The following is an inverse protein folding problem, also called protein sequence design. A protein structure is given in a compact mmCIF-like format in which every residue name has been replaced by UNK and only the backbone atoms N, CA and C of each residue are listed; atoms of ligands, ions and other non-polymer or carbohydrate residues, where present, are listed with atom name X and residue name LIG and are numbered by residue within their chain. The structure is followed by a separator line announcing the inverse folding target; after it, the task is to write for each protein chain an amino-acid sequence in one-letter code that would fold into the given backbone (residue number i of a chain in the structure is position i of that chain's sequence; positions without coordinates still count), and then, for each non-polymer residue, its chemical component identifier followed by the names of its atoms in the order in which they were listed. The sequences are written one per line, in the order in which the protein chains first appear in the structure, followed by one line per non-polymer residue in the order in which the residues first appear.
data_IF_782904951391
#
_entry.id   IF_782904951391
#
_cell.length_a   1.000
_cell.length_b   1.000
_cell.length_c   1.000
_cell.angle_alpha   90.00
_cell.angle_beta   90.00
_cell.angle_gamma   90.00
#
_symmetry.space_group_name_H-M   'P 1'
#
loop_
_entity.id
_entity.type
_entity.pdbx_description
1 polymer ?
#
# COMPACT_ATOMS: atom_id res chain seq x y z
N UNK A 1 104.38 12.68 25.11
CA UNK A 1 104.66 11.32 25.19
C UNK A 1 103.49 10.40 24.72
N UNK A 2 103.57 9.58 23.13
CA UNK A 2 103.58 8.81 22.45
C UNK A 2 102.10 8.43 22.12
N UNK A 3 101.76 8.78 20.64
CA UNK A 3 101.57 7.87 19.80
C UNK A 3 100.57 6.67 20.32
N UNK A 4 99.15 6.22 19.06
CA UNK A 4 99.72 5.70 17.89
C UNK A 4 97.89 6.05 17.32
N UNK A 5 97.51 6.47 16.50
CA UNK A 5 97.14 5.43 15.09
C UNK A 5 96.35 4.54 15.10
N UNK A 6 95.49 3.98 14.47
CA UNK A 6 95.12 2.94 14.09
C UNK A 6 93.61 2.89 13.14
N UNK A 7 93.21 3.98 12.21
CA UNK A 7 92.80 2.84 10.97
C UNK A 7 91.48 2.31 10.78
N UNK A 8 90.63 2.38 10.14
CA UNK A 8 89.81 1.75 9.71
C UNK A 8 89.08 1.17 10.06
N UNK A 9 87.59 0.99 9.20
CA UNK A 9 87.04 0.76 7.65
C UNK A 9 85.18 0.96 8.23
N UNK A 10 85.34 1.98 6.59
CA UNK A 10 83.89 2.30 6.44
C UNK A 10 83.28 0.75 5.78
N UNK A 11 81.99 1.16 6.37
CA UNK A 11 80.85 0.19 5.93
C UNK A 11 79.69 0.94 5.74
N UNK A 12 80.08 1.19 4.32
CA UNK A 12 78.68 1.78 3.52
C UNK A 12 77.25 0.86 3.50
N UNK A 13 76.71 0.62 4.49
CA UNK A 13 74.72 0.52 4.49
C UNK A 13 74.44 0.95 3.54
N UNK A 14 73.87 0.76 2.53
CA UNK A 14 73.02 1.71 2.01
C UNK A 14 71.98 0.90 2.04
N UNK A 15 71.18 1.42 3.06
CA UNK A 15 69.48 0.71 3.23
C UNK A 15 68.81 1.28 1.73
N UNK A 16 68.68 0.40 1.30
CA UNK A 16 67.47 0.42 -0.02
C UNK A 16 66.26 1.00 0.69
N UNK A 17 65.92 1.76 1.07
CA UNK A 17 64.55 2.00 1.39
C UNK A 17 63.69 1.90 -0.17
N UNK A 18 63.20 0.14 0.04
CA UNK A 18 61.99 0.10 -0.55
C UNK A 18 60.99 0.91 -0.44
N UNK A 19 60.82 2.06 -1.71
CA UNK A 19 59.40 2.73 -1.32
C UNK A 19 58.10 1.53 -1.89
N UNK A 20 58.00 0.75 -1.21
CA UNK A 20 56.46 -0.07 -1.47
C UNK A 20 54.91 1.17 -1.35
N UNK A 21 55.34 1.84 -2.57
CA UNK A 21 53.90 2.22 -2.77
C UNK A 21 52.52 1.44 -2.58
N UNK A 22 51.88 2.32 -1.81
CA UNK A 22 50.18 1.18 -1.73
C UNK A 22 50.20 1.07 -3.09
N UNK A 23 49.85 0.12 -3.99
CA UNK A 23 48.94 -0.75 -4.65
C UNK A 23 47.60 -0.09 -4.23
N UNK A 24 47.21 1.17 -4.71
CA UNK A 24 45.73 1.35 -4.53
C UNK A 24 44.93 0.82 -5.89
N UNK A 25 44.47 -0.64 -5.66
CA UNK A 25 43.90 -1.32 -6.25
C UNK A 25 42.40 -0.40 -6.33
N UNK A 26 42.60 0.83 -7.13
CA UNK A 26 41.50 1.30 -7.99
C UNK A 26 40.14 0.11 -7.91
N UNK A 27 39.34 -0.17 -7.33
CA UNK A 27 38.42 -0.93 -7.92
C UNK A 27 37.57 -0.29 -9.07
N UNK A 28 37.97 -0.50 -10.34
CA UNK A 28 37.34 -0.46 -11.41
C UNK A 28 35.92 -1.08 -11.18
N UNK A 29 34.84 0.05 -10.71
CA UNK A 29 33.25 -0.76 -10.75
C UNK A 29 33.30 -0.61 -12.23
N UNK A 30 33.81 -2.45 -12.98
CA UNK A 30 33.67 -2.53 -14.55
C UNK A 30 31.98 -2.47 -14.27
N UNK A 31 31.67 -1.04 -14.67
CA UNK A 31 29.96 -1.46 -15.16
C UNK A 31 29.20 -2.20 -15.99
N UNK A 32 28.98 -3.38 -15.12
CA UNK A 32 28.77 -4.88 -15.90
C UNK A 32 27.53 -4.53 -16.29
N UNK A 33 27.26 -4.52 -17.55
CA UNK A 33 25.57 -5.20 -17.99
C UNK A 33 25.06 -6.38 -17.64
N UNK A 34 23.82 -6.01 -17.32
CA UNK A 34 22.81 -6.53 -16.47
C UNK A 34 21.87 -7.18 -17.03
N UNK A 35 21.20 -6.30 -18.36
CA UNK A 35 20.36 -6.39 -19.43
C UNK A 35 20.50 -6.01 -20.53
N UNK A 36 19.91 -6.31 -21.40
CA UNK A 36 19.88 -5.79 -23.30
C UNK A 36 18.85 -5.32 -23.49
N UNK A 37 18.41 -4.23 -23.66
CA UNK A 37 16.65 -4.17 -24.14
C UNK A 37 16.80 -3.16 -25.52
N UNK A 38 16.31 -4.18 -26.16
CA UNK A 38 16.87 -3.26 -27.93
C UNK A 38 18.57 -3.17 -27.99
N UNK A 39 18.52 -1.93 -28.25
CA UNK A 39 19.68 -1.11 -28.68
C UNK A 39 19.93 -0.71 -27.40
N UNK A 40 19.30 -1.14 -26.30
CA UNK A 40 20.01 -0.22 -24.78
C UNK A 40 20.11 -1.48 -23.98
N UNK A 41 20.94 -0.76 -23.22
CA UNK A 41 21.93 -1.63 -21.86
C UNK A 41 21.42 -1.15 -20.54
N UNK A 42 21.11 -1.71 -19.60
CA UNK A 42 20.85 -1.53 -18.32
C UNK A 42 22.11 -2.11 -17.63
N UNK A 43 23.34 -1.33 -16.67
CA UNK A 43 23.94 -1.48 -15.99
C UNK A 43 23.85 -1.94 -15.10
N UNK A 44 24.40 -2.60 -14.18
CA UNK A 44 24.90 -3.40 -12.56
C UNK A 44 25.15 -1.67 -11.76
N UNK A 45 25.24 -0.74 -11.87
CA UNK A 45 25.31 0.34 -11.47
C UNK A 45 24.22 1.57 -11.48
N UNK A 46 23.14 1.24 -12.57
CA UNK A 46 22.14 1.54 -12.65
C UNK A 46 21.05 0.79 -11.84
N UNK A 47 20.54 -0.84 -11.80
CA UNK A 47 20.22 -1.27 -10.84
C UNK A 47 20.28 -1.15 -9.88
N UNK A 48 21.59 -0.82 -9.25
CA UNK A 48 22.12 -0.84 -7.69
C UNK A 48 21.74 0.60 -6.95
N UNK A 49 21.98 1.80 -7.82
CA UNK A 49 21.30 2.62 -7.39
C UNK A 49 19.86 3.00 -7.33
N UNK A 50 19.24 2.96 -8.27
CA UNK A 50 17.21 2.35 -8.03
C UNK A 50 17.31 1.63 -7.16
N UNK A 51 17.59 0.39 -6.43
CA UNK A 51 17.34 -0.12 -5.76
C UNK A 51 17.49 0.44 -3.92
N UNK A 52 18.69 1.36 -4.66
CA UNK A 52 19.32 2.12 -2.84
C UNK A 52 17.89 3.58 -2.93
N UNK A 53 17.68 3.60 -4.23
CA UNK A 53 16.86 5.11 -4.31
C UNK A 53 15.33 4.85 -3.88
N UNK A 54 14.67 3.39 -4.23
CA UNK A 54 13.50 3.00 -3.90
C UNK A 54 13.53 1.99 -2.47
N UNK A 55 14.42 1.50 -2.35
CA UNK A 55 14.11 1.19 -0.77
C UNK A 55 14.98 1.27 0.22
N UNK A 56 15.85 2.52 -0.13
CA UNK A 56 16.79 3.61 1.12
C UNK A 56 17.97 2.48 1.36
N UNK A 57 18.01 1.78 1.64
CA UNK A 57 19.31 0.98 1.33
C UNK A 57 20.04 0.05 0.07
N UNK A 58 21.16 0.24 0.56
CA UNK A 58 22.65 -0.81 -0.61
C UNK A 58 22.01 -1.70 -0.76
N UNK A 59 21.99 -1.95 -2.71
CA UNK A 59 21.89 -3.90 -2.54
C UNK A 59 22.61 -4.68 -1.40
N UNK A 60 23.88 -4.14 -1.28
CA UNK A 60 24.23 -5.23 -0.57
C UNK A 60 24.01 -5.31 1.14
N UNK A 61 23.12 -4.00 2.01
CA UNK A 61 22.76 -4.64 2.68
C UNK A 61 21.80 -5.36 2.65
N UNK A 62 20.85 -5.16 1.93
CA UNK A 62 19.68 -5.84 1.34
C UNK A 62 19.77 -7.33 1.77
N UNK A 63 20.91 -7.97 0.55
CA UNK A 63 21.51 -9.13 0.97
C UNK A 63 21.97 -9.52 1.93
N UNK A 64 22.88 -8.74 2.39
CA UNK A 64 23.05 -9.25 4.06
C UNK A 64 22.21 -9.43 5.17
N UNK A 65 20.80 -8.20 4.82
CA UNK A 65 19.63 -8.36 5.42
C UNK A 65 18.96 -9.76 5.77
N UNK A 66 18.41 -10.05 4.23
CA UNK A 66 17.74 -10.75 3.65
C UNK A 66 17.84 -11.22 2.12
N UNK A 67 18.35 -11.93 1.68
CA UNK A 67 18.61 -12.64 0.62
C UNK A 67 17.23 -12.58 -0.45
N UNK A 68 16.50 -13.22 0.49
CA UNK A 68 15.08 -13.27 -1.01
C UNK A 68 14.49 -12.30 -0.89
N UNK A 69 14.63 -11.50 -0.25
CA UNK A 69 13.84 -10.20 -0.31
C UNK A 69 14.73 -9.19 -1.26
N UNK A 70 16.37 -9.71 -1.18
CA UNK A 70 16.39 -8.79 -2.08
C UNK A 70 16.73 -9.26 -3.61
N UNK A 71 16.95 -10.74 -3.84
CA UNK A 71 16.68 -11.30 -5.06
C UNK A 71 14.82 -10.69 -5.67
N UNK A 72 14.27 -10.61 -4.68
CA UNK A 72 12.97 -10.46 -4.76
C UNK A 72 12.71 -9.05 -5.42
N UNK A 73 13.41 -7.92 -4.87
CA UNK A 73 13.59 -6.53 -5.10
C UNK A 73 14.31 -6.04 -6.26
N UNK A 74 15.42 -7.18 -6.38
CA UNK A 74 16.25 -6.64 -8.09
C UNK A 74 15.18 -7.09 -8.88
N UNK A 75 15.28 -8.79 -8.81
CA UNK A 75 14.10 -8.91 -10.29
C UNK A 75 12.70 -7.76 -10.72
N UNK A 76 12.06 -7.32 -9.68
CA UNK A 76 10.82 -6.00 -9.97
C UNK A 76 11.77 -5.07 -10.25
N UNK A 77 12.59 -4.60 -9.68
CA UNK A 77 13.62 -3.11 -10.35
C UNK A 77 14.19 -3.62 -11.50
N UNK A 78 14.16 -4.55 -11.85
CA UNK A 78 15.10 -4.89 -13.11
C UNK A 78 13.91 -4.75 -14.10
N UNK A 79 12.86 -5.35 -14.10
CA UNK A 79 11.64 -5.52 -14.71
C UNK A 79 10.87 -3.75 -15.04
N UNK A 80 10.80 -3.46 -14.15
CA UNK A 80 11.08 -2.30 -14.27
C UNK A 80 11.81 -1.56 -14.90
N UNK A 81 13.31 -1.28 -14.82
CA UNK A 81 13.59 -0.44 -15.71
C UNK A 81 13.63 -1.10 -16.82
N UNK A 82 14.03 -1.99 -17.47
CA UNK A 82 13.25 -2.83 -19.02
C UNK A 82 12.14 -2.13 -19.45
N UNK A 83 10.61 -2.40 -18.64
CA UNK A 83 10.15 -1.35 -18.90
C UNK A 83 10.34 0.53 -19.35
N UNK A 84 11.10 1.01 -18.58
CA UNK A 84 11.32 2.08 -18.69
C UNK A 84 12.45 1.89 -19.67
N UNK A 85 12.92 1.56 -20.48
CA UNK A 85 13.93 1.54 -21.45
C UNK A 85 12.86 1.41 -23.00
N UNK A 86 11.95 0.49 -22.52
CA UNK A 86 10.88 0.05 -23.45
C UNK A 86 9.97 1.41 -23.95
N UNK A 87 9.37 1.71 -23.05
CA UNK A 87 8.72 3.06 -23.03
C UNK A 87 9.17 4.42 -23.76
N UNK A 88 11.11 4.38 -23.46
CA UNK A 88 11.79 5.51 -24.11
C UNK A 88 11.73 5.32 -25.01
N UNK A 89 12.03 4.13 -25.33
CA UNK A 89 11.81 3.69 -27.12
C UNK A 89 10.72 4.35 -27.45
N UNK A 90 9.62 3.65 -27.14
CA UNK A 90 8.25 3.87 -27.50
C UNK A 90 8.25 5.58 -28.17
N UNK A 91 8.37 6.56 -26.92
CA UNK A 91 8.21 7.86 -26.82
C UNK A 91 9.19 8.53 -28.15
N UNK A 92 10.22 7.98 -28.46
CA UNK A 92 11.25 8.23 -29.58
C UNK A 92 10.20 8.15 -30.54
N UNK A 93 9.76 6.95 -31.04
CA UNK A 93 9.15 6.09 -31.99
C UNK A 93 7.92 7.32 -32.52
N UNK A 94 7.32 7.79 -31.59
CA UNK A 94 5.76 8.74 -31.49
C UNK A 94 6.39 10.08 -32.04
N UNK A 95 7.60 10.14 -31.36
CA UNK A 95 8.13 12.01 -31.39
C UNK A 95 7.41 12.56 -30.82
N UNK A 96 6.99 12.23 -29.17
CA UNK A 96 6.65 12.91 -28.12
C UNK A 96 7.57 13.62 -27.83
N UNK A 97 7.26 14.58 -27.71
CA UNK A 97 8.07 15.56 -26.69
C UNK A 97 7.57 16.83 -26.28
N UNK A 98 8.28 17.13 -24.99
CA UNK A 98 7.93 18.55 -24.23
C UNK A 98 8.80 19.71 -24.36
N UNK A 99 8.04 21.04 -24.18
CA UNK A 99 8.99 21.85 -24.56
C UNK A 99 9.26 22.37 -23.14
N UNK A 100 9.94 23.55 -22.85
CA UNK A 100 10.36 23.67 -21.12
C UNK A 100 8.91 24.25 -20.59
N UNK A 101 8.49 24.96 -21.82
CA UNK A 101 7.39 25.95 -20.73
C UNK A 101 6.45 24.63 -20.17
N UNK A 102 6.25 23.49 -20.45
CA UNK A 102 5.55 22.12 -19.81
C UNK A 102 6.31 21.49 -18.76
N UNK A 103 7.56 21.77 -18.68
CA UNK A 103 8.46 21.36 -18.05
C UNK A 103 8.30 22.17 -16.68
N UNK A 104 8.54 23.67 -17.26
CA UNK A 104 8.53 24.79 -15.91
C UNK A 104 7.39 24.62 -15.24
N UNK A 105 6.34 24.98 -15.76
CA UNK A 105 4.57 24.75 -15.38
C UNK A 105 4.67 23.70 -14.24
N UNK A 106 4.97 22.30 -14.73
CA UNK A 106 5.43 21.27 -13.93
C UNK A 106 5.84 21.71 -12.72
N UNK A 107 7.06 22.07 -12.68
CA UNK A 107 8.20 22.29 -11.69
C UNK A 107 7.06 23.41 -10.72
N UNK A 108 6.81 24.63 -11.11
CA UNK A 108 5.55 25.51 -10.51
C UNK A 108 4.90 24.62 -9.72
N UNK A 109 4.00 24.05 -10.54
CA UNK A 109 3.01 22.97 -9.79
C UNK A 109 3.49 22.04 -8.70
N UNK A 110 4.36 21.59 -8.62
CA UNK A 110 5.30 20.91 -7.56
C UNK A 110 6.00 21.69 -6.27
N UNK A 111 6.00 22.98 -7.14
CA UNK A 111 5.85 23.94 -5.65
C UNK A 111 4.89 24.57 -4.93
N UNK A 112 3.75 24.61 -5.90
CA UNK A 112 2.44 25.38 -5.33
C UNK A 112 2.06 24.32 -4.04
N UNK A 113 2.33 22.55 -5.04
CA UNK A 113 1.44 21.85 -3.70
C UNK A 113 2.01 21.29 -2.74
N UNK A 114 3.69 21.47 -2.94
CA UNK A 114 4.48 21.18 -1.19
C UNK A 114 4.54 22.60 -0.88
N UNK A 115 3.62 23.66 -0.86
CA UNK A 115 4.05 24.97 -0.65
C UNK A 115 5.75 25.70 -0.52
N UNK A 116 6.46 25.42 -1.34
CA UNK A 116 8.02 25.19 -1.90
C UNK A 116 8.29 26.51 -2.22
N UNK A 117 9.54 27.46 -1.98
CA UNK A 117 9.85 28.72 -2.80
C UNK A 117 10.37 28.12 -3.78
N UNK A 118 11.47 28.78 -5.07
CA UNK A 118 12.26 28.38 -5.77
C UNK A 118 13.53 28.17 -4.94
N UNK A 119 14.14 28.71 -4.36
CA UNK A 119 15.04 28.75 -3.07
C UNK A 119 14.59 27.45 -2.32
N UNK A 120 13.76 27.09 -1.60
CA UNK A 120 13.66 25.43 -0.73
C UNK A 120 13.83 24.72 -2.10
N UNK A 121 12.94 24.55 -3.34
CA UNK A 121 13.69 23.59 -4.20
C UNK A 121 15.24 23.06 -4.24
N UNK A 122 15.88 24.67 -4.47
CA UNK A 122 17.73 24.18 -5.13
C UNK A 122 18.00 24.02 -3.39
N UNK A 123 17.78 23.98 -2.33
CA UNK A 123 18.25 23.80 -1.15
C UNK A 123 17.93 22.47 -0.80
N UNK A 124 17.22 22.02 -0.82
CA UNK A 124 16.80 19.99 -1.17
C UNK A 124 17.08 19.10 -1.67
N UNK A 125 17.65 19.59 -3.34
CA UNK A 125 17.59 19.44 -4.60
C UNK A 125 19.57 19.28 -3.88
N UNK A 126 20.72 20.60 -3.35
CA UNK A 126 21.50 20.52 -3.13
C UNK A 126 21.61 19.47 -1.98
N UNK A 127 20.84 19.55 -1.40
CA UNK A 127 21.05 17.94 0.04
C UNK A 127 21.02 16.99 -0.58
N UNK A 128 20.21 16.47 -1.47
CA UNK A 128 19.99 15.24 -2.41
C UNK A 128 21.42 14.74 -3.33
N UNK A 129 21.91 15.82 -3.28
CA UNK A 129 23.02 16.12 -4.45
C UNK A 129 22.78 15.95 -5.83
N UNK A 130 21.45 16.02 -6.14
CA UNK A 130 20.61 16.37 -7.21
C UNK A 130 20.84 17.70 -8.09
N UNK A 131 21.63 17.66 -9.43
CA UNK A 131 21.59 18.95 -10.31
C UNK A 131 20.21 19.57 -10.73
N UNK A 132 19.66 20.76 -10.65
CA UNK A 132 18.88 21.07 -11.04
C UNK A 132 18.13 20.44 -12.30
N UNK A 133 19.60 21.05 -13.32
CA UNK A 133 19.37 20.60 -14.73
C UNK A 133 18.84 19.08 -14.99
N UNK A 134 19.22 17.94 -14.05
CA UNK A 134 18.98 16.68 -13.52
C UNK A 134 17.63 16.32 -13.17
N UNK A 135 17.42 17.13 -12.59
CA UNK A 135 15.79 17.43 -11.65
C UNK A 135 14.85 17.17 -13.19
N UNK A 136 15.53 18.79 -13.89
CA UNK A 136 14.47 18.99 -14.80
C UNK A 136 14.46 18.26 -16.04
N UNK A 137 15.27 17.01 -16.80
CA UNK A 137 15.79 16.23 -17.27
C UNK A 137 14.30 15.02 -16.88
N UNK A 138 14.81 14.32 -15.69
CA UNK A 138 13.52 13.51 -14.65
C UNK A 138 12.07 14.25 -15.08
N UNK A 139 11.81 15.67 -14.77
CA UNK A 139 10.15 16.28 -14.77
C UNK A 139 10.13 16.19 -16.64
N UNK A 140 10.70 16.30 -17.56
CA UNK A 140 10.81 16.05 -18.57
C UNK A 140 10.22 14.44 -19.06
N UNK A 141 11.31 13.97 -18.48
CA UNK A 141 10.78 12.33 -19.01
C UNK A 141 9.61 11.32 -18.09
N UNK A 142 8.99 12.11 -16.93
CA UNK A 142 8.14 11.63 -16.54
C UNK A 142 6.72 12.59 -16.86
N UNK A 143 6.66 13.61 -18.05
CA UNK A 143 5.54 14.36 -18.97
C UNK A 143 5.40 13.16 -19.73
N UNK A 144 6.61 12.69 -20.52
CA UNK A 144 6.52 11.94 -21.84
C UNK A 144 5.88 11.42 -21.65
N UNK A 145 6.60 10.02 -20.43
CA UNK A 145 5.87 8.83 -19.86
C UNK A 145 4.23 8.74 -19.80
N UNK A 146 3.84 10.11 -19.38
CA UNK A 146 2.10 10.10 -18.73
C UNK A 146 1.76 10.45 -20.39
N UNK A 147 2.30 11.32 -21.07
CA UNK A 147 1.97 11.63 -22.98
C UNK A 147 1.97 10.33 -23.39
N UNK A 148 2.55 9.59 -23.31
CA UNK A 148 2.93 7.96 -23.63
C UNK A 148 1.27 7.61 -23.43
N UNK A 149 1.20 7.16 -21.85
CA UNK A 149 0.25 6.44 -21.52
C UNK A 149 -1.37 7.02 -21.96
N UNK A 150 -0.99 8.36 -21.76
CA UNK A 150 -2.48 8.82 -22.00
C UNK A 150 -2.93 8.92 -23.73
N UNK A 151 -2.02 8.66 -24.64
CA UNK A 151 -2.11 8.43 -25.92
C UNK A 151 -2.19 6.84 -26.42
N UNK A 152 -1.47 5.88 -25.76
CA UNK A 152 -1.64 4.42 -25.93
C UNK A 152 -2.84 3.73 -24.92
N UNK A 153 -2.88 4.13 -24.25
CA UNK A 153 -3.77 3.94 -23.51
C UNK A 153 -5.07 4.21 -22.75
N UNK A 154 -5.21 5.20 -21.66
CA UNK A 154 -6.17 6.12 -21.62
C UNK A 154 -7.30 6.77 -22.57
N UNK A 155 -6.48 7.26 -24.19
CA UNK A 155 -7.30 7.46 -25.05
C UNK A 155 -8.04 6.49 -25.66
N UNK A 156 -8.03 5.50 -25.42
CA UNK A 156 -8.75 4.13 -26.17
C UNK A 156 -10.08 3.65 -24.99
N UNK A 157 -10.07 4.15 -23.71
CA UNK A 157 -11.06 4.13 -22.86
C UNK A 157 -12.35 4.75 -23.08
N UNK A 158 -12.99 3.83 -23.03
CA UNK A 158 -14.79 4.00 -22.74
C UNK A 158 -15.48 3.00 -21.90
N UNK A 159 -15.60 3.77 -20.79
CA UNK A 159 -16.75 3.09 -19.90
C UNK A 159 -18.03 3.78 -20.47
N UNK A 160 -18.80 2.63 -20.36
CA UNK A 160 -20.10 2.85 -20.98
C UNK A 160 -21.34 2.83 -19.82
N UNK A 161 -22.92 3.36 -19.87
CA UNK A 161 -24.04 3.44 -18.47
C UNK A 161 -23.77 2.51 -18.65
N UNK A 162 -23.75 1.09 -19.16
CA UNK A 162 -24.36 -0.36 -19.10
C UNK A 162 -23.49 -0.58 -18.08
N UNK A 163 -22.08 -0.41 -18.46
CA UNK A 163 -21.03 -1.18 -17.51
C UNK A 163 -21.21 0.08 -15.82
N UNK A 164 -21.78 1.10 -15.84
CA UNK A 164 -21.45 2.05 -14.82
C UNK A 164 -23.17 1.02 -14.14
N UNK A 165 -24.26 0.95 -14.86
CA UNK A 165 -25.66 -0.35 -14.69
C UNK A 165 -25.41 -1.47 -13.71
N UNK A 166 -23.96 -1.96 -14.47
CA UNK A 166 -24.30 -3.49 -14.14
C UNK A 166 -23.13 -3.37 -13.03
N UNK A 167 -22.55 -2.63 -12.70
CA UNK A 167 -21.51 -2.59 -11.72
C UNK A 167 -22.39 -2.25 -10.01
N UNK A 168 -23.18 -0.90 -10.53
CA UNK A 168 -24.12 -0.71 -9.27
C UNK A 168 -25.28 -1.70 -8.77
N UNK A 169 -25.77 -2.35 -9.91
CA UNK A 169 -26.17 -3.97 -9.30
C UNK A 169 -25.78 -4.65 -8.87
N UNK A 170 -23.91 -4.75 -8.91
CA UNK A 170 -23.80 -5.78 -8.71
C UNK A 170 -23.12 -5.63 -6.71
N UNK A 171 -22.96 -4.13 -6.89
CA UNK A 171 -21.63 -3.46 -5.39
C UNK A 171 -23.12 -2.43 -4.53
N UNK A 172 -24.70 -2.80 -4.81
CA UNK A 172 -25.62 -1.97 -4.68
C UNK A 172 -25.65 -1.22 -3.13
N UNK A 173 -25.15 -2.62 -2.46
CA UNK A 173 -25.18 -2.47 -1.14
C UNK A 173 -23.80 -1.79 -0.70
N UNK A 174 -22.78 -1.60 -1.32
CA UNK A 174 -21.35 -1.02 -1.00
C UNK A 174 -21.92 0.79 -1.06
N UNK A 175 -23.01 0.72 -2.06
CA UNK A 175 -23.46 2.49 -1.89
C UNK A 175 -24.42 2.95 -1.44
N UNK A 176 -25.15 2.28 -0.88
CA UNK A 176 -26.85 2.23 0.48
C UNK A 176 -25.87 3.70 1.44
N UNK A 177 -26.68 3.97 1.89
CA UNK A 177 -26.53 4.95 3.35
C UNK A 177 -25.59 4.20 4.37
N UNK A 178 -25.06 4.59 5.02
CA UNK A 178 -24.31 3.46 6.19
C UNK A 178 -25.34 3.24 7.07
N UNK A 179 -25.94 1.70 6.80
CA UNK A 179 -26.76 1.63 7.85
C UNK A 179 -26.21 1.90 9.36
N UNK A 180 -27.24 2.07 10.19
CA UNK A 180 -26.99 2.46 11.30
C UNK A 180 -28.14 1.80 12.19
N UNK A 181 -27.29 0.86 13.62
CA UNK A 181 -28.26 0.24 13.76
C UNK A 181 -28.65 0.42 15.54
N UNK A 182 -29.66 1.25 15.93
CA UNK A 182 -29.68 0.88 17.99
C UNK A 182 -29.95 -0.28 18.33
N UNK A 183 -28.94 -0.04 19.27
CA UNK A 183 -28.99 -1.93 19.59
C UNK A 183 -29.01 -2.03 20.91
N UNK A 184 -29.81 -2.62 21.66
CA UNK A 184 -29.84 -3.08 23.10
C UNK A 184 -28.97 -4.65 23.29
N UNK A 185 -28.54 -5.21 24.53
CA UNK A 185 -28.43 -6.10 24.76
C UNK A 185 -28.81 -6.79 25.68
N UNK A 186 -28.84 -7.94 26.38
CA UNK A 186 -28.65 -8.60 27.56
C UNK A 186 -27.41 -9.77 27.62
N UNK A 187 -26.58 -8.94 28.21
CA UNK A 187 -25.57 -10.01 28.21
C UNK A 187 -25.56 -10.96 29.47
N UNK A 188 -25.06 -11.98 29.64
CA UNK A 188 -25.19 -12.97 30.81
C UNK A 188 -23.66 -13.55 30.94
N UNK A 189 -22.79 -12.74 32.05
CA UNK A 189 -21.44 -13.06 31.95
C UNK A 189 -21.15 -14.51 31.97
N UNK A 190 -20.03 -15.05 32.06
CA UNK A 190 -19.47 -16.07 32.54
C UNK A 190 -18.59 -15.74 33.61
N UNK A 191 -18.37 -16.09 34.71
CA UNK A 191 -17.69 -15.35 35.73
C UNK A 191 -16.62 -16.79 36.17
N UNK A 192 -16.78 -17.87 35.83
CA UNK A 192 -15.75 -19.02 35.93
C UNK A 192 -15.00 -20.09 34.27
N UNK A 193 -14.11 -19.33 34.13
CA UNK A 193 -13.88 -19.68 33.29
C UNK A 193 -13.37 -21.22 32.90
N UNK A 194 -12.71 -21.55 33.88
CA UNK A 194 -12.70 -23.15 34.45
C UNK A 194 -13.41 -24.17 34.52
N UNK A 195 -15.09 -23.26 34.97
CA UNK A 195 -15.92 -24.74 35.20
C UNK A 195 -16.74 -24.99 33.78
N UNK A 196 -16.53 -25.93 33.71
CA UNK A 196 -17.48 -26.82 32.01
C UNK A 196 -19.09 -26.42 31.83
N UNK A 197 -19.32 -26.43 33.62
CA UNK A 197 -21.00 -26.27 33.52
C UNK A 197 -21.53 -24.99 33.21
N UNK A 198 -20.48 -24.35 33.97
CA UNK A 198 -21.23 -22.77 33.28
C UNK A 198 -21.69 -22.49 32.54
N UNK A 199 -21.17 -22.29 31.30
CA UNK A 199 -21.68 -22.55 29.78
C UNK A 199 -23.38 -23.18 29.97
N UNK A 200 -23.15 -24.43 29.68
CA UNK A 200 -24.56 -24.85 30.04
C UNK A 200 -26.08 -24.29 31.06
N UNK A 201 -25.48 -23.61 32.21
CA UNK A 201 -25.80 -22.73 33.50
C UNK A 201 -26.15 -21.80 32.50
N UNK A 202 -25.39 -20.93 31.50
CA UNK A 202 -25.77 -19.59 31.26
C UNK A 202 -26.69 -19.70 29.90
N UNK A 203 -26.71 -20.73 29.31
CA UNK A 203 -27.21 -21.33 28.42
C UNK A 203 -28.49 -21.46 28.57
N UNK A 204 -29.05 -22.58 29.47
CA UNK A 204 -30.05 -21.94 29.99
C UNK A 204 -30.93 -20.78 30.54
N UNK A 205 -30.35 -20.62 31.50
CA UNK A 205 -30.49 -18.78 32.09
C UNK A 205 -31.20 -17.90 30.40
N UNK A 206 -30.01 -18.11 29.82
CA UNK A 206 -30.29 -17.31 28.47
C UNK A 206 -31.83 -18.08 27.15
N UNK A 207 -31.81 -18.72 27.74
CA UNK A 207 -32.81 -19.89 26.67
C UNK A 207 -34.40 -19.04 27.75
N UNK A 208 -34.36 -19.34 28.88
CA UNK A 208 -35.10 -18.80 29.64
C UNK A 208 -35.75 -17.27 29.61
N UNK A 209 -34.64 -16.13 29.39
CA UNK A 209 -34.98 -14.79 28.86
C UNK A 209 -35.49 -14.90 27.59
N UNK A 210 -34.85 -15.56 26.55
CA UNK A 210 -35.57 -15.46 25.53
C UNK A 210 -36.65 -15.87 25.29
N UNK A 211 -37.10 -17.01 25.74
CA UNK A 211 -38.69 -17.57 25.79
C UNK A 211 -39.70 -16.63 26.47
N UNK A 212 -39.28 -15.56 27.50
CA UNK A 212 -39.77 -14.50 28.17
C UNK A 212 -40.26 -13.62 26.95
N UNK A 213 -39.04 -13.13 26.41
CA UNK A 213 -39.09 -12.26 25.02
C UNK A 213 -39.68 -12.26 24.12
N UNK A 214 -40.24 -13.56 23.70
CA UNK A 214 -40.76 -14.32 22.51
C UNK A 214 -42.25 -14.29 23.00
N UNK A 215 -42.49 -14.07 24.32
CA UNK A 215 -44.20 -13.82 25.24
C UNK A 215 -44.03 -12.65 25.19
N UNK A 216 -43.64 -12.18 24.32
CA UNK A 216 -43.85 -10.01 24.76
C UNK A 216 -43.30 -10.03 25.89
N UNK A 217 -42.22 -9.84 27.05
CA UNK A 217 -41.83 -9.71 28.16
C UNK A 217 -40.97 -8.09 27.87
N UNK A 218 -41.16 -7.28 27.93
CA UNK A 218 -40.08 -6.41 28.12
C UNK A 218 -39.34 -6.37 28.06
N UNK A 219 -38.38 -5.60 26.66
CA UNK A 219 -36.47 -6.59 26.74
C UNK A 219 -35.77 -5.63 28.01
N UNK A 220 -36.63 -4.00 28.29
CA UNK A 220 -35.75 -3.37 28.87
C UNK A 220 -35.84 -3.87 30.38
N UNK A 221 -37.08 -3.90 30.56
CA UNK A 221 -37.04 -4.64 32.19
C UNK A 221 -36.41 -5.91 32.49
N UNK A 222 -36.40 -6.90 31.47
CA UNK A 222 -35.28 -8.49 31.52
C UNK A 222 -34.18 -7.74 31.70
N UNK A 223 -33.16 -6.95 30.83
CA UNK A 223 -32.63 -6.03 30.77
C UNK A 223 -31.73 -5.61 31.92
N UNK A 224 -32.53 -4.93 32.38
CA UNK A 224 -32.74 -4.60 34.49
C UNK A 224 -32.30 -5.57 34.59
N UNK A 225 -32.91 -6.81 35.06
CA UNK A 225 -32.89 -7.75 35.68
C UNK A 225 -31.94 -8.90 35.93
N UNK A 226 -31.61 -9.35 34.92
CA UNK A 226 -30.39 -10.31 34.40
C UNK A 226 -29.30 -10.00 33.37
N UNK A 227 -29.46 -8.45 33.14
CA UNK A 227 -27.90 -8.35 32.19
C UNK A 227 -26.92 -7.99 33.05
N UNK A 228 -26.12 -8.42 32.40
CA UNK A 228 -24.44 -8.61 33.40
C UNK A 228 -23.52 -7.57 32.66
N UNK A 229 -23.96 -6.99 31.37
CA UNK A 229 -23.56 -6.33 30.72
C UNK A 229 -23.54 -4.79 30.36
N UNK A 230 -22.98 -4.01 29.74
CA UNK A 230 -22.69 -2.79 29.36
C UNK A 230 -24.23 -2.04 29.78
N UNK A 231 -24.78 -1.23 29.64
CA UNK A 231 -26.07 -0.64 29.69
C UNK A 231 -27.16 -1.50 30.02
N UNK A 232 -26.71 -2.27 31.01
CA UNK A 232 -27.79 -3.20 31.90
C UNK A 232 -28.99 -2.56 33.08
N UNK A 233 -28.47 -1.04 33.55
CA UNK A 233 -29.25 -0.51 34.26
C UNK A 233 -29.82 0.78 33.23
N UNK A 234 -29.96 0.42 31.87
CA UNK A 234 -30.41 1.57 30.93
C UNK A 234 -31.28 0.44 30.15
N UNK A 235 -31.73 -0.27 31.11
CA UNK A 235 -32.40 -1.52 29.72
C UNK A 235 -31.89 -2.23 28.78
N UNK A 236 -30.61 -2.06 29.08
CA UNK A 236 -29.46 -2.91 27.92
C UNK A 236 -29.15 -2.48 26.72
N UNK A 237 -29.68 -0.59 26.79
CA UNK A 237 -29.37 0.23 25.63
C UNK A 237 -27.97 -0.08 25.10
N UNK A 238 -27.11 -0.05 23.83
CA UNK A 238 -25.80 0.27 23.62
C UNK A 238 -25.42 1.57 22.78
N UNK A 239 -26.92 2.06 22.66
CA UNK A 239 -26.57 3.23 21.70
C UNK A 239 -26.69 2.59 20.07
N UNK A 240 -26.49 3.89 18.97
CA UNK A 240 -26.37 3.72 17.73
C UNK A 240 -25.28 3.04 17.06
N UNK A 241 -24.99 2.19 16.37
CA UNK A 241 -23.90 1.37 15.71
C UNK A 241 -24.02 1.68 14.35
N UNK A 242 -22.64 1.75 13.47
CA UNK A 242 -22.63 1.69 12.24
C UNK A 242 -22.67 0.33 11.86
N UNK A 243 -23.15 0.09 10.76
CA UNK A 243 -22.70 -1.68 10.62
C UNK A 243 -21.45 -2.15 9.94
N UNK A 244 -20.55 -1.01 9.70
CA UNK A 244 -19.55 -1.39 9.54
C UNK A 244 -18.16 -1.79 11.05
N UNK A 245 -19.06 -1.04 11.69
CA UNK A 245 -18.15 -1.22 13.80
C UNK A 245 -18.47 -2.29 14.31
N UNK A 246 -19.63 -3.11 13.67
CA UNK A 246 -20.38 -4.33 14.21
C UNK A 246 -18.90 -5.51 13.56
N UNK A 247 -18.86 -6.48 14.99
CA UNK A 247 -18.26 -7.47 15.00
C UNK A 247 -18.83 -8.32 13.62
N UNK A 248 -17.90 -9.22 12.97
CA UNK A 248 -18.29 -10.19 12.06
C UNK A 248 -19.40 -11.28 12.32
N UNK A 249 -19.29 -11.54 13.26
CA UNK A 249 -20.39 -12.68 14.20
C UNK A 249 -21.80 -11.93 14.46
N UNK A 250 -21.81 -10.40 14.98
CA UNK A 250 -22.83 -9.50 15.32
C UNK A 250 -23.54 -9.29 13.75
N UNK A 251 -22.70 -9.13 13.02
CA UNK A 251 -23.52 -8.54 11.57
C UNK A 251 -23.75 -9.56 10.91
N UNK A 252 -23.72 -10.56 11.10
CA UNK A 252 -23.76 -12.17 10.69
C UNK A 252 -25.87 -12.25 11.11
N UNK A 253 -25.61 -12.22 12.53
CA UNK A 253 -26.47 -12.86 13.15
C UNK A 253 -27.77 -11.15 13.12
N UNK A 254 -27.61 -10.52 12.90
CA UNK A 254 -28.09 -8.99 12.93
C UNK A 254 -28.55 -9.00 11.09
N UNK A 255 -28.08 -9.44 10.38
CA UNK A 255 -28.82 -9.41 8.71
C UNK A 255 -29.69 -9.28 8.21
N UNK A 256 -30.64 -10.55 9.00
CA UNK A 256 -31.83 -10.55 8.32
C UNK A 256 -33.13 -10.48 9.68
N UNK A 257 -32.52 -9.76 10.35
CA UNK A 257 -33.54 -9.34 11.52
C UNK A 257 -33.76 -8.12 11.34
N UNK A 258 -35.20 -7.76 11.31
CA UNK A 258 -36.05 -6.53 11.35
C UNK A 258 -35.73 -5.80 12.59
N UNK A 259 -36.53 -4.48 12.25
CA UNK A 259 -36.62 -3.52 13.67
C UNK A 259 -37.61 -4.14 13.84
N UNK A 260 -37.15 -4.01 16.00
CA UNK A 260 -37.80 -4.61 16.75
C UNK A 260 -37.59 -6.06 16.83
N UNK A 261 -37.03 -6.77 16.11
CA UNK A 261 -36.47 -7.84 15.90
C UNK A 261 -35.02 -8.37 17.05
N UNK A 262 -35.28 -9.35 17.39
CA UNK A 262 -34.26 -10.26 18.48
C UNK A 262 -33.45 -11.04 17.95
N UNK A 263 -31.94 -11.13 18.35
CA UNK A 263 -31.30 -12.40 17.93
C UNK A 263 -31.59 -13.66 18.60
N UNK A 264 -31.44 -15.07 18.05
CA UNK A 264 -30.76 -16.08 18.91
C UNK A 264 -29.80 -15.91 20.31
N UNK A 265 -29.51 -16.54 20.91
CA UNK A 265 -28.27 -16.83 21.97
C UNK A 265 -27.26 -16.84 21.03
N UNK A 266 -25.98 -16.03 21.39
CA UNK A 266 -24.92 -15.48 20.43
C UNK A 266 -23.94 -16.02 21.84
N UNK A 267 -23.17 -17.03 21.49
CA UNK A 267 -21.85 -17.71 22.56
C UNK A 267 -21.15 -16.70 22.54
N UNK A 268 -20.10 -16.15 22.87
CA UNK A 268 -19.21 -14.49 23.15
C UNK A 268 -18.19 -15.80 24.18
N UNK A 269 -16.94 -15.13 23.67
CA UNK A 269 -15.97 -15.51 24.71
C UNK A 269 -15.82 -15.31 26.37
N UNK A 270 -16.82 -14.52 26.73
CA UNK A 270 -16.76 -13.72 27.86
C UNK A 270 -18.54 -13.74 28.45
N UNK A 271 -19.39 -14.71 27.67
CA UNK A 271 -20.33 -15.34 28.07
C UNK A 271 -21.59 -15.56 26.75
N UNK A 272 -23.01 -15.32 27.33
CA UNK A 272 -24.21 -15.84 26.72
C UNK A 272 -24.64 -13.77 26.43
N UNK A 273 -24.95 -13.27 24.75
CA UNK A 273 -25.61 -12.32 24.62
C UNK A 273 -27.03 -12.74 23.92
N UNK A 274 -28.15 -12.06 24.05
CA UNK A 274 -29.20 -11.34 22.86
C UNK A 274 -29.45 -10.21 22.82
N UNK A 275 -28.98 -9.94 20.92
CA UNK A 275 -29.38 -8.33 21.19
C UNK A 275 -30.41 -8.09 20.31
N UNK A 276 -31.30 -7.08 20.54
CA UNK A 276 -32.54 -6.67 19.70
C UNK A 276 -32.34 -5.27 19.21
N UNK A 277 -32.30 -4.99 17.87
CA UNK A 277 -32.74 -4.19 16.88
C UNK A 277 -33.63 -2.99 17.68
N UNK A 278 -33.37 -1.73 18.19
CA UNK A 278 -34.30 -0.84 18.97
C UNK A 278 -35.07 -0.11 17.56
N UNK A 279 -33.75 0.14 16.70
CA UNK A 279 -34.00 1.12 15.32
C UNK A 279 -32.81 1.11 14.10
N UNK A 280 -33.44 0.66 13.03
CA UNK A 280 -32.33 0.54 11.86
C UNK A 280 -32.50 2.17 11.12
N UNK A 281 -31.93 2.58 11.16
CA UNK A 281 -31.88 4.16 10.12
C UNK A 281 -30.79 3.75 8.66
N UNK A 282 -30.98 4.45 7.51
CA UNK A 282 -30.11 4.05 6.65
C UNK A 282 -30.51 2.79 6.03
N UNK A 283 -30.00 2.55 5.17
CA UNK A 283 -29.78 0.93 4.10
C UNK A 283 -30.76 1.48 2.86
N UNK A 284 -30.93 2.74 2.51
CA UNK A 284 -31.61 3.06 1.54
C UNK A 284 -30.58 2.59 0.40
N UNK A 285 -30.83 2.47 -0.39
CA UNK A 285 -30.21 2.56 -1.66
C UNK A 285 -29.70 3.56 -2.06
N UNK A 286 -28.21 3.98 -2.55
CA UNK A 286 -28.20 5.54 -3.05
C UNK A 286 -28.77 5.44 -4.35
N UNK A 287 -29.44 6.49 -4.92
CA UNK A 287 -30.29 6.07 -6.33
C UNK A 287 -29.29 6.13 -6.95
N UNK A 288 -28.50 5.32 -8.51
CA UNK A 288 -27.81 5.18 -9.73
C UNK A 288 -26.98 6.58 -10.06
N UNK A 289 -28.32 7.74 -10.10
CA UNK A 289 -27.40 8.66 -10.48
C UNK A 289 -26.42 9.29 -8.90
N UNK A 290 -26.74 9.49 -7.76
CA UNK A 290 -25.79 10.30 -6.89
C UNK A 290 -24.70 9.61 -6.72
N UNK A 291 -24.49 8.13 -7.76
CA UNK A 291 -23.28 7.66 -7.34
C UNK A 291 -22.31 7.14 -8.55
N UNK A 292 -22.84 7.20 -9.63
CA UNK A 292 -22.45 7.09 -11.06
C UNK A 292 -21.06 8.20 -11.58
N UNK A 293 -20.77 8.55 -10.91
CA UNK A 293 -19.47 9.69 -11.26
C UNK A 293 -18.42 8.70 -10.23
N UNK A 294 -18.45 8.17 -9.32
CA UNK A 294 -18.23 7.32 -8.18
C UNK A 294 -17.58 6.06 -8.83
N UNK A 295 -18.92 5.14 -9.73
CA UNK A 295 -18.70 4.06 -10.12
C UNK A 295 -18.02 4.56 -11.37
N UNK A 296 -18.08 5.76 -12.06
CA UNK A 296 -17.48 5.86 -13.34
C UNK A 296 -15.69 5.69 -13.29
N UNK A 297 -15.31 6.50 -11.91
CA UNK A 297 -14.15 6.99 -11.44
C UNK A 297 -13.44 5.38 -11.20
N UNK A 298 -14.14 4.55 -10.83
CA UNK A 298 -13.60 2.93 -10.36
C UNK A 298 -13.46 2.25 -11.36
N UNK A 299 -14.54 2.23 -12.59
CA UNK A 299 -14.30 1.64 -13.63
C UNK A 299 -13.11 2.21 -14.51
N UNK A 300 -13.28 3.00 -14.64
CA UNK A 300 -12.15 3.77 -15.66
C UNK A 300 -11.11 3.82 -14.93
N UNK A 301 -10.60 3.74 -13.90
CA UNK A 301 -9.11 3.43 -13.21
C UNK A 301 -8.83 1.78 -12.89
N UNK A 302 -10.06 0.99 -13.34
CA UNK A 302 -9.51 -0.43 -13.32
C UNK A 302 -9.38 -1.09 -14.75
N UNK A 303 -9.98 -0.42 -15.37
CA UNK A 303 -9.89 -0.03 -17.57
C UNK A 303 -8.57 0.54 -17.97
N UNK A 304 -8.09 1.14 -17.07
CA UNK A 304 -6.68 2.06 -17.30
C UNK A 304 -5.93 0.71 -16.65
N UNK A 305 -5.43 0.24 -15.68
CA UNK A 305 -4.91 -0.98 -15.17
C UNK A 305 -4.73 -1.98 -15.95
N UNK A 306 -6.01 -2.82 -16.52
CA UNK A 306 -5.99 -3.74 -17.20
C UNK A 306 -5.27 -3.20 -18.60
N UNK A 307 -5.84 -2.21 -19.00
CA UNK A 307 -5.37 -2.20 -20.52
C UNK A 307 -3.91 -1.89 -21.08
N UNK A 308 -3.03 -0.58 -19.22
CA UNK A 308 -1.60 -0.66 -19.15
C UNK A 308 -0.71 -1.89 -19.15
N UNK A 309 -1.67 -2.72 -18.46
CA UNK A 309 -0.91 -4.23 -18.18
C UNK A 309 -0.86 -4.85 -19.59
N UNK A 310 -2.10 -4.89 -20.22
CA UNK A 310 -2.02 -5.25 -21.60
C UNK A 310 -0.83 -4.65 -22.55
N UNK A 311 -1.04 -3.59 -22.52
CA UNK A 311 -0.19 -2.51 -23.57
C UNK A 311 1.21 -3.09 -22.81
N UNK A 312 1.86 -3.13 -22.01
CA UNK A 312 3.17 -2.97 -21.61
C UNK A 312 3.86 -4.58 -21.92
N UNK A 313 2.63 -5.69 -21.25
CA UNK A 313 3.00 -7.13 -21.98
C UNK A 313 2.87 -6.97 -23.79
N UNK A 314 2.44 -6.46 -24.20
CA UNK A 314 2.25 -6.29 -25.98
C UNK A 314 4.23 -5.77 -26.07
N UNK A 315 4.21 -4.83 -25.05
CA UNK A 315 5.54 -4.02 -25.78
C UNK A 315 6.45 -5.14 -25.61
N UNK A 316 6.68 -5.59 -24.39
CA UNK A 316 7.93 -6.92 -23.66
C UNK A 316 7.89 -7.74 -24.79
N UNK A 317 6.89 -8.46 -25.19
CA UNK A 317 6.56 -9.40 -26.00
C UNK A 317 7.60 -8.85 -27.61
N UNK A 318 7.20 -7.80 -28.15
CA UNK A 318 7.28 -7.07 -29.50
C UNK A 318 8.84 -6.81 -28.79
N UNK A 319 9.82 -6.41 -27.98
CA UNK A 319 10.84 -6.19 -27.70
C UNK A 319 11.87 -7.48 -27.69
N UNK A 320 13.25 -7.25 -28.09
CA UNK A 320 14.31 -7.53 -27.99
C UNK A 320 14.86 -7.73 -26.34
N UNK A 321 14.40 -8.54 -25.31
CA UNK A 321 15.12 -8.28 -23.99
C UNK A 321 16.06 -9.40 -23.73
N UNK A 322 17.04 -9.20 -23.35
CA UNK A 322 18.23 -10.21 -22.70
C UNK A 322 19.02 -10.21 -21.44
N UNK A 323 18.63 -10.89 -20.38
CA UNK A 323 18.74 -10.29 -18.67
C UNK A 323 20.12 -11.45 -18.94
N UNK A 324 21.31 -10.94 -18.41
CA UNK A 324 22.69 -11.32 -18.63
C UNK A 324 23.11 -11.11 -16.49
N UNK A 325 23.06 -12.12 -16.31
CA UNK A 325 23.15 -12.58 -14.40
C UNK A 325 24.31 -12.96 -14.73
#
# INVERSE_FOLDING_TARGET
MTRALFFRTWFLFLIMSGLTAPSSFATETRNRVVAIVNNQIITLHELNKTIKELTGHSAEDLRLRNEKQFLDARRQILTQLIDEKIAEEKIKELNISVGDRQIDAAIERIKQDNRMTQEDLLARLEADGLAYEKYRERIKSQIERAQLIDYEVKSKIIVRDADIARYYEQHASSYGSQEKMHLASIFLMRKKPTDPGEMDDLRRRGEAILAKLKAGEDFAELARKFSEGPGADEGGDLGTFRWDQLDPEARKALEEIPEGGLTGLMVRPGGIQIIKILEKQGGEKRPLEDVRNAIYEVLYSQEVNRRYDEWIEGLRKSSYTKIIF
#
